data_IF_810078144806
#
_entry.id   IF_810078144806
#
_cell.length_a   1.000
_cell.length_b   1.000
_cell.length_c   1.000
_cell.angle_alpha   90.00
_cell.angle_beta   90.00
_cell.angle_gamma   90.00
#
_symmetry.space_group_name_H-M   'P 1'
#
loop_
_entity.id
_entity.type
_entity.pdbx_description
1 polymer ?
#
# COMPACT_ATOMS: atom_id res chain seq x y z
N UNK A 1 -14.50 -9.46 -12.24
CA UNK A 1 -15.21 -10.00 -12.87
C UNK A 1 -16.70 -10.17 -12.09
N UNK A 2 -17.41 -10.50 -12.25
CA UNK A 2 -19.15 -11.01 -11.87
C UNK A 2 -18.40 -12.38 -11.03
N UNK A 3 -19.50 -11.78 -9.96
CA UNK A 3 -18.94 -12.98 -8.78
C UNK A 3 -19.96 -14.18 -9.26
N UNK A 4 -21.09 -13.71 -9.87
CA UNK A 4 -22.39 -14.85 -9.68
C UNK A 4 -21.80 -15.22 -11.31
N UNK A 5 -21.33 -15.04 -12.61
CA UNK A 5 -20.96 -15.54 -13.68
C UNK A 5 -19.91 -16.14 -14.19
N UNK A 6 -18.85 -15.60 -12.99
CA UNK A 6 -17.25 -15.39 -13.44
C UNK A 6 -17.18 -14.82 -15.00
N UNK A 7 -17.88 -13.79 -15.75
CA UNK A 7 -17.57 -13.12 -16.59
C UNK A 7 -16.92 -11.94 -16.24
N UNK A 8 -16.05 -11.62 -17.13
CA UNK A 8 -15.17 -10.14 -17.26
C UNK A 8 -15.73 -9.16 -17.22
N UNK A 9 -15.94 -8.26 -16.28
CA UNK A 9 -17.31 -6.85 -16.30
C UNK A 9 -15.67 -5.83 -17.06
N UNK A 10 -15.12 -5.75 -17.08
CA UNK A 10 -13.68 -4.63 -17.55
C UNK A 10 -12.23 -5.33 -17.11
N UNK A 11 -11.00 -5.02 -18.03
CA UNK A 11 -9.88 -4.99 -17.89
C UNK A 11 -9.41 -4.12 -18.58
N UNK A 12 -8.27 -3.95 -17.77
CA UNK A 12 -7.05 -2.96 -17.92
C UNK A 12 -5.73 -3.37 -18.20
N UNK A 13 -4.57 -2.40 -19.10
CA UNK A 13 -3.64 -2.92 -19.27
C UNK A 13 -2.89 -1.86 -18.58
N UNK A 14 -2.14 -2.31 -17.91
CA UNK A 14 -0.91 -1.32 -17.19
C UNK A 14 0.30 -1.41 -18.09
N UNK A 15 1.09 -0.27 -18.23
CA UNK A 15 1.98 -0.13 -18.93
C UNK A 15 3.22 -0.15 -18.78
N UNK A 16 4.15 -0.43 -18.29
CA UNK A 16 6.21 0.01 -17.60
C UNK A 16 6.29 1.22 -18.32
N UNK A 17 6.23 2.77 -17.16
CA UNK A 17 7.17 4.05 -17.99
C UNK A 17 8.75 3.08 -18.62
N UNK A 18 9.41 2.54 -17.46
CA UNK A 18 10.50 2.22 -17.45
C UNK A 18 11.04 0.67 -18.04
N UNK A 19 12.03 0.45 -18.61
CA UNK A 19 12.37 -0.60 -18.92
C UNK A 19 12.85 -1.27 -17.16
N UNK A 20 12.66 -2.50 -17.47
CA UNK A 20 12.33 -2.79 -15.74
C UNK A 20 14.08 -3.14 -15.40
N UNK A 21 14.40 -2.78 -14.57
CA UNK A 21 16.29 -2.28 -14.46
C UNK A 21 16.38 -3.24 -13.33
N UNK A 22 15.94 -4.16 -12.79
CA UNK A 22 16.19 -5.26 -11.78
C UNK A 22 15.39 -6.53 -12.79
N UNK A 23 16.14 -7.78 -12.60
CA UNK A 23 15.55 -8.75 -13.61
C UNK A 23 14.62 -9.24 -12.04
N UNK A 24 13.37 -9.66 -13.15
CA UNK A 24 11.94 -10.02 -12.49
C UNK A 24 12.46 -11.21 -11.29
N UNK A 25 13.60 -11.42 -10.49
CA UNK A 25 14.18 -12.55 -9.80
C UNK A 25 14.27 -12.41 -8.57
N UNK A 26 14.52 -11.07 -7.95
CA UNK A 26 13.77 -10.70 -6.73
C UNK A 26 12.50 -10.91 -6.60
N UNK A 27 12.36 -11.92 -5.67
CA UNK A 27 11.14 -12.57 -5.76
C UNK A 27 9.85 -11.35 -4.36
N UNK A 28 9.97 -9.71 -4.92
CA UNK A 28 8.94 -8.86 -4.73
C UNK A 28 9.19 -8.16 -5.99
N UNK A 29 8.38 -8.70 -7.03
CA UNK A 29 8.54 -7.72 -8.42
C UNK A 29 7.03 -6.70 -8.25
N UNK A 30 6.84 -6.50 -9.48
CA UNK A 30 5.71 -5.65 -9.71
C UNK A 30 4.32 -6.39 -9.87
N UNK A 31 4.42 -8.21 -10.35
CA UNK A 31 3.39 -9.01 -10.67
C UNK A 31 2.84 -9.74 -9.28
N UNK A 32 3.72 -9.82 -8.15
CA UNK A 32 3.19 -9.65 -6.80
C UNK A 32 2.15 -8.72 -6.05
N UNK A 33 2.19 -7.41 -6.97
CA UNK A 33 1.57 -6.21 -6.35
C UNK A 33 -0.21 -6.87 -5.66
N UNK A 34 -0.81 -6.64 -5.00
CA UNK A 34 -2.05 -7.02 -4.45
C UNK A 34 -3.09 -5.91 -4.32
N UNK A 35 -3.97 -5.87 -5.12
CA UNK A 35 -5.15 -4.83 -5.01
C UNK A 35 -5.82 -5.06 -3.58
N UNK A 36 -5.89 -3.33 -3.63
CA UNK A 36 -6.90 -3.25 -2.16
C UNK A 36 -8.25 -2.16 -2.77
N UNK A 37 -8.79 -2.68 -2.34
CA UNK A 37 -9.80 -2.12 -2.31
C UNK A 37 -11.29 -1.17 -1.59
N UNK A 38 -11.15 -0.19 -1.65
CA UNK A 38 -12.02 1.24 -0.70
C UNK A 38 -12.84 2.13 -1.11
N UNK A 39 -13.45 2.74 -0.99
CA UNK A 39 -14.73 3.85 -0.93
C UNK A 39 -14.96 3.47 -2.96
N UNK A 40 -15.34 2.24 -3.28
CA UNK A 40 -15.81 1.87 -4.81
C UNK A 40 -14.55 1.88 -5.73
N UNK A 41 -13.11 2.10 -5.14
CA UNK A 41 -12.03 2.06 -6.29
C UNK A 41 -11.36 0.90 -5.87
N UNK A 42 -10.41 0.41 -6.75
CA UNK A 42 -9.10 -0.67 -6.79
C UNK A 42 -7.75 0.51 -6.97
N UNK A 43 -6.84 0.04 -5.72
CA UNK A 43 -5.61 0.18 -5.62
C UNK A 43 -4.50 -0.72 -6.05
N UNK A 44 -3.20 -0.04 -6.63
CA UNK A 44 -2.61 -0.87 -7.12
C UNK A 44 -1.40 -0.30 -6.87
N UNK A 45 -0.42 -0.75 -6.30
CA UNK A 45 0.61 -0.30 -6.10
C UNK A 45 1.60 -1.10 -7.17
N UNK A 46 2.42 -1.11 -8.18
CA UNK A 46 2.83 -1.65 -8.92
C UNK A 46 4.56 -0.49 -9.08
N UNK A 47 5.30 -1.66 -9.24
CA UNK A 47 6.61 -1.49 -9.95
C UNK A 47 7.02 -1.18 -10.82
N UNK A 48 6.20 -1.11 -11.68
CA UNK A 48 6.29 -1.36 -13.15
C UNK A 48 5.99 0.59 -13.30
N UNK A 49 5.39 1.11 -12.82
CA UNK A 49 4.74 2.49 -12.85
C UNK A 49 5.25 3.60 -12.08
N UNK A 50 5.70 3.25 -11.16
CA UNK A 50 6.41 3.78 -9.76
C UNK A 50 5.13 4.87 -8.99
N UNK A 51 3.84 4.17 -9.13
CA UNK A 51 3.14 5.12 -8.93
C UNK A 51 1.43 4.24 -8.05
N UNK A 52 1.13 4.77 -7.14
CA UNK A 52 -0.58 4.62 -7.09
C UNK A 52 -1.59 4.89 -7.71
N UNK A 53 -1.52 3.59 -8.62
CA UNK A 53 -2.88 3.44 -9.91
C UNK A 53 -4.24 3.42 -8.64
N UNK A 54 -5.27 4.15 -9.61
CA UNK A 54 -6.24 4.38 -8.96
C UNK A 54 -7.29 3.73 -9.98
N UNK A 55 -8.27 2.83 -9.72
CA UNK A 55 -9.09 2.33 -10.80
C UNK A 55 -9.91 1.99 -10.42
N UNK A 56 -11.61 3.14 -10.86
CA UNK A 56 -12.80 2.78 -10.64
C UNK A 56 -13.39 1.22 -10.57
N UNK A 57 -14.15 1.02 -9.48
CA UNK A 57 -14.09 -0.47 -9.31
C UNK A 57 -15.11 -1.18 -10.59
N UNK A 58 -16.26 -0.56 -10.35
CA UNK A 58 -17.34 -0.87 -11.46
C UNK A 58 -17.55 -0.23 -13.27
N UNK A 59 -16.29 1.02 -13.79
CA UNK A 59 -16.18 0.94 -14.77
C UNK A 59 -14.71 0.77 -15.64
N UNK A 60 -13.84 0.74 -14.55
CA UNK A 60 -12.49 0.36 -15.27
C UNK A 60 -11.50 1.63 -15.58
N UNK A 61 -12.29 2.73 -15.33
CA UNK A 61 -11.09 3.89 -15.11
C UNK A 61 -10.64 4.30 -14.53
N UNK A 62 -9.44 4.75 -15.47
CA UNK A 62 -7.94 4.92 -14.41
C UNK A 62 -7.58 6.27 -14.60
N UNK A 63 -8.18 7.07 -13.89
CA UNK A 63 -7.90 8.31 -14.07
C UNK A 63 -6.45 8.95 -13.39
N UNK A 64 -5.46 9.73 -14.16
CA UNK A 64 -4.14 9.44 -13.92
C UNK A 64 -3.98 10.68 -12.70
N UNK A 65 -3.69 11.04 -11.08
CA UNK A 65 -3.73 11.87 -10.38
C UNK A 65 -2.72 11.90 -9.84
N UNK A 66 -1.66 13.49 -10.37
CA UNK A 66 -0.82 13.18 -10.39
C UNK A 66 -0.14 13.70 -8.69
N UNK A 67 -0.91 13.81 -7.61
CA UNK A 67 -0.45 14.27 -6.60
C UNK A 67 0.06 12.79 -5.42
N UNK A 68 -1.19 12.09 -6.08
CA UNK A 68 -1.40 10.48 -5.92
C UNK A 68 0.16 9.82 -6.38
N UNK A 69 0.85 10.37 -7.66
CA UNK A 69 2.26 10.01 -8.80
C UNK A 69 3.33 10.14 -7.92
N UNK A 70 3.72 11.19 -7.46
CA UNK A 70 4.61 11.40 -7.05
C UNK A 70 4.80 11.36 -5.05
N UNK A 71 4.21 11.34 -4.65
CA UNK A 71 4.64 10.69 -3.64
C UNK A 71 5.14 9.63 -3.36
N UNK A 72 4.62 8.61 -4.29
CA UNK A 72 4.68 6.98 -4.47
C UNK A 72 5.51 6.35 -4.94
N UNK A 73 6.39 7.13 -5.66
CA UNK A 73 7.38 6.98 -6.40
C UNK A 73 8.59 6.26 -5.50
N UNK A 74 8.32 7.04 -4.53
CA UNK A 74 9.51 7.01 -3.32
C UNK A 74 9.80 5.63 -2.34
N UNK A 75 8.55 4.65 -2.77
CA UNK A 75 8.83 3.87 -1.74
C UNK A 75 9.27 2.48 -2.28
N UNK A 76 10.29 1.97 -1.64
CA UNK A 76 11.13 0.55 -2.28
C UNK A 76 9.94 -0.70 -2.14
N UNK A 77 9.84 -1.97 -3.13
CA UNK A 77 9.42 -2.98 -3.03
C UNK A 77 8.42 -3.58 -2.37
N UNK A 78 8.10 -3.14 -1.26
CA UNK A 78 7.92 -3.72 -0.03
C UNK A 78 6.79 -3.58 0.28
N UNK A 79 5.61 -2.92 0.10
CA UNK A 79 4.90 -1.46 0.68
C UNK A 79 3.35 -1.78 0.08
N UNK A 80 2.89 -3.27 -0.47
CA UNK A 80 1.46 -3.38 -0.45
C UNK A 80 0.63 -3.07 0.81
N UNK A 81 -0.43 -1.72 0.32
CA UNK A 81 -0.88 -1.64 1.33
C UNK A 81 -1.87 -2.18 1.86
N UNK A 82 -2.85 -2.12 2.56
CA UNK A 82 -4.00 -2.19 3.47
C UNK A 82 -4.64 -1.26 3.46
N UNK A 83 -5.93 -0.84 3.83
CA UNK A 83 -7.03 -0.01 3.24
C UNK A 83 -7.85 -0.25 4.67
N UNK A 84 -8.32 0.69 5.24
CA UNK A 84 -9.80 1.21 6.10
C UNK A 84 -10.81 2.34 5.23
N UNK A 85 -11.64 2.19 5.51
CA UNK A 85 -12.68 3.00 4.47
C UNK A 85 -12.36 4.22 4.58
N UNK A 86 -11.19 5.04 5.22
CA UNK A 86 -10.57 6.44 5.12
C UNK A 86 -9.02 6.48 4.83
N UNK A 87 -8.44 5.78 4.36
CA UNK A 87 -6.78 5.09 4.34
C UNK A 87 -6.07 4.03 3.98
N UNK A 88 -5.26 4.55 2.90
CA UNK A 88 -4.25 3.27 2.57
C UNK A 88 -3.06 3.30 3.41
N UNK A 89 -2.70 2.11 4.27
CA UNK A 89 -1.66 1.77 5.31
C UNK A 89 -0.47 1.06 4.52
N UNK A 90 0.72 1.64 4.19
CA UNK A 90 1.49 0.87 3.70
C UNK A 90 3.30 1.53 4.08
N UNK A 91 3.94 0.49 4.21
CA UNK A 91 5.38 0.69 4.45
C UNK A 91 6.49 1.40 3.50
N UNK A 92 7.02 2.00 3.60
CA UNK A 92 8.41 3.11 3.29
C UNK A 92 9.65 2.77 4.32
N UNK A 93 10.36 3.64 4.32
CA UNK A 93 11.53 4.26 5.23
C UNK A 93 11.01 3.52 6.73
N UNK A 94 9.46 4.26 6.95
CA UNK A 94 8.72 3.88 8.52
C UNK A 94 7.33 3.31 7.61
N UNK A 95 6.34 3.65 9.02
CA UNK A 95 5.04 3.50 9.13
C UNK A 95 4.14 4.78 8.46
N UNK A 96 3.43 4.63 7.20
CA UNK A 96 2.62 5.25 6.89
C UNK A 96 1.59 5.25 6.50
N UNK A 97 0.53 6.08 6.61
CA UNK A 97 -0.62 6.25 6.00
C UNK A 97 -0.79 7.04 5.16
N UNK A 98 -1.63 6.92 3.50
CA UNK A 98 -2.20 7.97 2.65
C UNK A 98 -4.01 8.27 3.21
N UNK A 99 -4.37 9.68 3.60
CA UNK A 99 -5.26 9.82 4.20
C UNK A 99 -6.11 9.94 2.68
N UNK A 100 -7.37 9.03 2.26
CA UNK A 100 -8.30 9.57 1.10
C UNK A 100 -8.75 10.86 0.76
N UNK A 101 -9.40 11.04 2.17
CA UNK A 101 -10.28 12.61 2.13
C UNK A 101 -9.34 13.55 1.95
N UNK A 102 -8.20 13.58 2.37
CA UNK A 102 -7.35 15.05 2.41
C UNK A 102 -6.72 15.02 1.55
N UNK A 103 -6.23 13.58 0.93
CA UNK A 103 -5.15 13.50 -0.22
C UNK A 103 -3.85 13.50 0.31
N UNK A 104 -3.50 13.48 1.31
CA UNK A 104 -2.15 13.39 2.24
C UNK A 104 -1.54 12.42 2.32
N UNK A 105 -0.15 12.27 2.81
CA UNK A 105 0.57 11.08 3.67
C UNK A 105 0.92 11.66 4.44
N UNK A 106 0.93 11.05 5.41
CA UNK A 106 0.84 10.90 7.01
C UNK A 106 2.28 9.95 7.32
N UNK A 107 2.93 10.31 8.15
CA UNK A 107 4.09 9.58 9.10
C UNK A 107 3.71 8.91 10.22
N UNK A 108 2.99 7.96 10.28
CA UNK A 108 2.27 7.66 11.47
C UNK A 108 3.59 7.34 12.72
N UNK A 109 4.60 6.38 12.46
CA UNK A 109 5.41 6.83 13.20
C UNK A 109 6.78 6.57 12.62
N UNK A 110 7.88 7.14 12.92
CA UNK A 110 8.87 7.10 12.61
C UNK A 110 10.05 5.70 13.49
N UNK A 111 9.58 5.39 15.00
CA UNK A 111 10.36 4.62 15.46
C UNK A 111 10.36 3.14 14.89
N UNK A 112 9.89 2.45 13.96
CA UNK A 112 9.61 1.70 13.52
C UNK A 112 9.81 1.45 11.81
N UNK A 113 9.87 -0.02 11.40
CA UNK A 113 9.65 -0.03 10.11
C UNK A 113 9.45 -1.49 9.76
N UNK A 114 7.71 -1.49 9.74
CA UNK A 114 6.92 -3.42 9.81
C UNK A 114 7.77 -4.01 8.75
N UNK A 115 6.82 -5.06 8.66
CA UNK A 115 7.22 -6.25 6.95
C UNK A 115 6.89 -5.83 6.22
N UNK A 116 8.33 -6.09 4.86
CA UNK A 116 7.51 -5.77 3.59
C UNK A 116 6.77 -6.65 2.75
N UNK A 117 5.88 -7.04 3.60
CA UNK A 117 4.34 -7.25 2.83
C UNK A 117 3.11 -7.09 3.80
N UNK A 118 2.02 -6.56 3.13
CA UNK A 118 0.74 -6.45 4.31
C UNK A 118 0.80 -6.52 5.38
N UNK A 119 1.50 -5.37 6.23
CA UNK A 119 2.20 -5.55 7.84
C UNK A 119 1.51 -4.57 8.83
N UNK A 120 0.58 -3.55 8.04
CA UNK A 120 -0.29 -2.74 8.79
C UNK A 120 -1.49 -2.72 8.74
N UNK A 121 -1.91 -3.23 9.68
CA UNK A 121 -3.58 -3.51 9.80
C UNK A 121 -4.37 -2.44 10.67
N UNK A 122 -5.09 -1.34 9.77
CA UNK A 122 -6.14 -0.68 10.64
C UNK A 122 -7.25 -1.60 10.69
N UNK A 123 -7.07 -1.54 12.29
CA UNK A 123 -8.53 -2.93 13.16
C UNK A 123 -9.16 -1.81 13.98
N UNK A 124 -10.44 -2.03 14.60
CA UNK A 124 -11.00 -1.78 15.54
C UNK A 124 -10.19 0.08 16.19
N UNK A 125 -10.07 1.11 15.06
CA UNK A 125 -9.77 1.76 15.51
C UNK A 125 -7.87 2.09 15.65
N UNK A 126 -7.71 0.81 16.20
CA UNK A 126 -6.19 0.72 15.84
C UNK A 126 -5.28 0.53 14.74
N UNK A 127 -4.10 0.95 14.44
CA UNK A 127 -2.67 1.05 13.44
C UNK A 127 -1.96 -1.05 14.34
N UNK A 128 -2.16 -2.00 13.66
CA UNK A 128 -1.54 -3.03 14.19
C UNK A 128 -0.49 -3.56 13.16
N UNK A 129 1.01 -3.77 13.62
CA UNK A 129 1.96 -4.00 13.05
C UNK A 129 2.70 -5.14 13.73
N UNK A 130 2.23 -6.38 13.29
CA UNK A 130 2.59 -7.64 14.03
C UNK A 130 4.11 -8.03 13.58
N UNK A 131 4.55 -8.52 14.30
CA UNK A 131 6.28 -8.90 14.68
C UNK A 131 6.29 -9.94 12.97
N UNK A 132 7.39 -9.22 12.26
CA UNK A 132 7.60 -9.92 10.84
C UNK A 132 9.73 -9.43 10.64
N UNK A 133 9.88 -9.43 11.84
CA UNK A 133 11.73 -9.36 11.83
C UNK A 133 12.67 -10.38 12.01
N UNK A 134 12.22 -11.17 12.26
CA UNK A 134 12.59 -12.71 12.20
C UNK A 134 13.22 -13.05 10.89
N UNK A 135 14.44 -12.96 10.73
CA UNK A 135 15.37 -13.20 9.05
C UNK A 135 15.63 -11.90 8.47
N UNK A 136 15.48 -10.82 8.47
CA UNK A 136 15.90 -9.32 8.57
C UNK A 136 16.89 -8.70 8.92
N UNK A 137 17.76 -8.37 7.71
CA UNK A 137 18.70 -7.72 8.33
C UNK A 137 18.90 -5.83 8.62
N UNK A 138 17.50 -5.44 8.39
CA UNK A 138 17.37 -3.87 8.70
C UNK A 138 17.92 -3.62 10.17
N UNK A 139 18.33 -2.15 10.78
CA UNK A 139 18.47 -1.17 12.07
C UNK A 139 17.80 -1.06 12.33
N UNK A 140 15.85 -2.07 12.45
CA UNK A 140 15.60 -1.52 13.56
C UNK A 140 14.76 -2.90 14.12
N UNK A 141 16.08 -2.58 15.43
CA UNK A 141 16.01 -4.17 15.89
C UNK A 141 14.61 -4.39 17.00
N UNK A 142 13.51 -4.19 16.74
CA UNK A 142 12.18 -4.43 17.45
C UNK A 142 11.75 -5.48 16.61
N UNK A 143 12.27 -6.49 17.53
CA UNK A 143 11.21 -7.91 17.29
C UNK A 143 10.23 -8.09 18.40
N UNK A 144 9.12 -7.13 18.19
CA UNK A 144 7.85 -7.07 18.58
C UNK A 144 6.72 -6.74 17.69
N UNK A 145 5.09 -7.14 18.21
CA UNK A 145 4.27 -6.42 17.25
C UNK A 145 4.25 -5.06 18.23
N UNK A 146 3.72 -3.83 17.28
CA UNK A 146 3.19 -2.56 17.73
C UNK A 146 2.06 -2.56 17.61
N UNK A 147 1.23 -1.89 18.15
CA UNK A 147 -0.30 -0.93 18.04
C UNK A 147 -0.13 0.13 18.72
N UNK A 148 -0.55 1.03 17.16
CA UNK A 148 -0.97 2.91 17.38
C UNK A 148 -1.86 2.59 18.07
N UNK A 149 -2.58 3.35 19.12
CA UNK A 149 -3.80 3.85 19.62
C UNK A 149 -3.80 5.69 19.06
N UNK A 150 -4.98 5.71 19.01
CA UNK A 150 -5.57 6.78 19.00
C UNK A 150 -5.21 7.98 20.08
N UNK A 151 -4.21 9.60 19.99
CA UNK A 151 -4.01 9.41 21.24
C UNK A 151 -5.64 10.32 21.76
N UNK A 152 -5.72 10.26 22.96
CA UNK A 152 -7.00 10.61 23.42
C UNK A 152 -7.00 12.09 23.32
N UNK A 153 -7.69 13.26 22.71
CA UNK A 153 -7.82 14.21 22.96
C UNK A 153 -7.70 14.64 24.37
N UNK A 154 -6.67 15.76 24.62
CA UNK A 154 -6.27 16.06 26.04
C UNK A 154 -6.75 15.60 27.29
N UNK A 155 -6.37 14.88 28.14
CA UNK A 155 -6.40 14.69 29.72
C UNK A 155 -5.51 16.56 30.11
#
# INVERSE_FOLDING_TARGET
MDAATGRTRWGQTISSRHRIYAPLTYGKDGQQSHPTITGGRVYLMSHITEALISIDLHTGEMPQNPELFDFWIHSKTCAVPTASATGLYFRRNSCYMFDLPSQKAIDLTGATRPSCWMSIIPAGGLILMPEASSGCTCGFALQTSVVLAPRQPDQ
#
